data_IF_235077763235
#
_entry.id   IF_235077763235
#
_cell.length_a   1.000
_cell.length_b   1.000
_cell.length_c   1.000
_cell.angle_alpha   90.00
_cell.angle_beta   90.00
_cell.angle_gamma   90.00
#
_symmetry.space_group_name_H-M   'P 1'
#
loop_
_entity.id
_entity.type
_entity.pdbx_description
1 polymer ?
#
# COMPACT_ATOMS: atom_id res chain seq x y z
N UNK A 1 32.87 -6.06 61.37
CA UNK A 1 31.56 -6.47 60.31
C UNK A 1 30.48 -5.78 59.68
N UNK A 2 31.10 -4.52 58.66
CA UNK A 2 30.06 -3.92 58.32
C UNK A 2 30.05 -3.77 56.82
N UNK A 3 30.58 -4.52 55.87
CA UNK A 3 30.85 -4.61 54.87
C UNK A 3 30.38 -6.09 53.66
N UNK A 4 29.37 -6.76 54.76
CA UNK A 4 28.23 -7.81 53.96
C UNK A 4 27.06 -7.21 53.66
N UNK A 5 26.61 -6.20 54.72
CA UNK A 5 25.16 -5.51 54.08
C UNK A 5 25.05 -4.97 52.84
N UNK A 6 26.58 -4.41 52.21
CA UNK A 6 26.34 -3.56 51.14
C UNK A 6 26.01 -4.11 49.83
N UNK A 7 26.32 -5.74 49.55
CA UNK A 7 26.16 -6.33 48.87
C UNK A 7 25.22 -6.97 48.15
N UNK A 8 24.02 -7.21 49.82
CA UNK A 8 23.00 -7.49 49.53
C UNK A 8 22.04 -6.86 48.96
N UNK A 9 22.13 -5.78 49.06
CA UNK A 9 21.08 -4.56 48.18
C UNK A 9 21.13 -4.08 47.16
N UNK A 10 22.15 -4.29 46.49
CA UNK A 10 22.67 -3.63 45.33
C UNK A 10 21.80 -5.48 43.92
N UNK A 11 22.12 -6.58 44.75
CA UNK A 11 21.56 -8.06 43.86
C UNK A 11 20.17 -7.64 43.83
N UNK A 12 19.43 -7.42 45.58
CA UNK A 12 18.13 -7.60 45.25
C UNK A 12 17.52 -6.21 44.21
N UNK A 13 18.15 -5.08 44.54
CA UNK A 13 17.86 -4.00 43.49
C UNK A 13 17.63 -4.19 41.98
N UNK A 14 19.04 -5.06 41.75
CA UNK A 14 18.94 -5.54 39.89
C UNK A 14 17.61 -6.61 39.67
N UNK A 15 17.57 -7.48 40.96
CA UNK A 15 16.90 -8.32 40.42
C UNK A 15 14.77 -7.84 40.30
N UNK A 16 14.51 -6.89 41.11
CA UNK A 16 13.62 -6.05 41.08
C UNK A 16 13.83 -5.27 39.83
N UNK A 17 14.53 -4.20 39.09
CA UNK A 17 14.45 -3.96 37.60
C UNK A 17 14.07 -4.99 36.40
N UNK A 18 14.94 -6.34 36.51
CA UNK A 18 14.97 -7.44 35.56
C UNK A 18 13.28 -7.65 35.59
N UNK A 19 13.05 -7.69 36.83
CA UNK A 19 11.40 -8.57 36.75
C UNK A 19 10.40 -7.17 36.61
N UNK A 20 10.26 -5.81 36.68
CA UNK A 20 9.77 -5.24 36.07
C UNK A 20 9.87 -4.81 34.31
N UNK A 21 11.41 -4.60 33.82
CA UNK A 21 11.37 -4.78 32.63
C UNK A 21 10.40 -5.81 31.67
N UNK A 22 10.75 -7.31 32.15
CA UNK A 22 9.89 -8.11 31.75
C UNK A 22 8.68 -8.37 31.94
N UNK A 23 8.14 -7.67 33.29
CA UNK A 23 6.79 -7.87 33.15
C UNK A 23 5.65 -6.52 31.87
N UNK A 24 6.79 -5.53 31.89
CA UNK A 24 6.69 -4.26 30.73
C UNK A 24 6.67 -5.17 29.65
N UNK A 25 7.57 -5.81 29.10
CA UNK A 25 7.46 -6.21 27.84
C UNK A 25 6.14 -7.57 27.45
N UNK A 26 5.76 -8.21 28.45
CA UNK A 26 4.73 -8.96 28.44
C UNK A 26 3.55 -8.22 27.91
N UNK A 27 3.22 -7.40 28.89
CA UNK A 27 2.47 -6.22 28.78
C UNK A 27 2.00 -5.74 27.52
N UNK A 28 3.61 -4.93 26.85
CA UNK A 28 3.31 -4.86 25.07
C UNK A 28 3.03 -5.98 24.10
N UNK A 29 3.90 -6.77 24.82
CA UNK A 29 2.87 -7.98 23.32
C UNK A 29 1.98 -8.75 23.58
N UNK A 30 1.46 -8.45 24.76
CA UNK A 30 -0.35 -8.65 24.67
C UNK A 30 -0.79 -7.27 24.16
N UNK A 31 -0.75 -6.33 24.67
CA UNK A 31 -1.24 -4.86 23.67
C UNK A 31 -0.86 -5.22 22.19
N UNK A 32 0.15 -5.68 21.76
CA UNK A 32 0.35 -5.83 20.13
C UNK A 32 -0.70 -6.91 19.91
N UNK A 33 -0.24 -8.26 20.22
CA UNK A 33 -1.21 -9.05 19.73
C UNK A 33 -2.89 -8.84 20.10
N UNK A 34 -3.82 -8.05 20.70
CA UNK A 34 -4.24 -7.85 20.91
C UNK A 34 -5.03 -6.00 20.00
N UNK A 35 -3.92 -6.02 19.32
CA UNK A 35 -4.21 -4.35 18.36
C UNK A 35 -4.73 -5.28 17.01
N UNK A 36 -6.13 -4.35 16.79
CA UNK A 36 -6.95 -5.02 15.34
C UNK A 36 -6.99 -4.22 14.45
N UNK A 37 -5.80 -2.99 14.65
CA UNK A 37 -5.95 -2.19 13.21
C UNK A 37 -6.44 -0.74 13.74
N UNK A 38 -5.91 0.08 12.53
CA UNK A 38 -6.81 1.59 12.49
C UNK A 38 -7.80 1.50 12.74
N UNK A 39 -8.85 2.39 13.48
CA UNK A 39 -10.25 3.08 12.49
C UNK A 39 -10.29 3.57 11.47
N UNK A 40 -11.48 3.53 10.75
CA UNK A 40 -11.67 4.32 9.49
C UNK A 40 -12.84 5.30 9.65
N UNK A 41 -12.52 6.68 10.38
CA UNK A 41 -13.48 7.04 11.18
C UNK A 41 -13.67 8.07 9.63
N UNK A 42 -13.20 8.73 8.81
CA UNK A 42 -13.74 8.95 7.63
C UNK A 42 -14.24 8.59 6.81
N UNK A 43 -15.61 9.62 5.94
CA UNK A 43 -16.49 9.20 5.36
C UNK A 43 -16.09 8.54 3.82
N UNK A 44 -15.03 9.18 3.55
CA UNK A 44 -14.38 9.12 2.23
C UNK A 44 -12.85 8.94 2.14
N UNK A 45 -12.04 8.17 1.76
CA UNK A 45 -10.68 7.99 1.39
C UNK A 45 -10.40 7.92 0.12
N UNK A 46 -9.20 8.45 -0.30
CA UNK A 46 -8.71 8.20 -1.71
C UNK A 46 -7.51 7.68 -1.60
N UNK A 47 -7.36 6.73 -2.88
CA UNK A 47 -5.83 6.11 -2.59
C UNK A 47 -5.78 5.54 -4.12
N UNK A 48 -4.10 6.55 -4.53
CA UNK A 48 -3.51 6.13 -6.17
C UNK A 48 -2.27 4.98 -5.85
N UNK A 49 -2.83 4.14 -6.74
CA UNK A 49 -2.03 3.19 -6.63
C UNK A 49 -0.84 3.26 -8.09
N UNK A 50 0.62 3.21 -7.95
CA UNK A 50 1.46 3.59 -9.35
C UNK A 50 2.41 2.27 -9.74
N UNK A 51 1.80 2.05 -10.75
CA UNK A 51 2.51 0.47 -11.22
C UNK A 51 3.61 0.87 -12.22
N UNK A 52 5.07 1.01 -11.94
CA UNK A 52 6.00 1.14 -12.78
C UNK A 52 6.36 0.47 -13.06
N UNK A 53 6.30 -1.19 -12.94
CA UNK A 53 7.05 -2.44 -13.07
C UNK A 53 6.32 -3.47 -14.42
N UNK A 54 7.26 -3.97 -14.93
CA UNK A 54 6.68 -4.78 -16.45
C UNK A 54 6.86 -6.29 -15.46
N UNK A 55 7.35 -6.72 -14.17
CA UNK A 55 7.49 -7.68 -13.30
C UNK A 55 6.09 -8.57 -13.32
N UNK A 56 6.00 -9.51 -13.65
CA UNK A 56 4.67 -10.30 -13.66
C UNK A 56 3.83 -10.40 -12.34
N UNK A 57 4.46 -10.73 -11.52
CA UNK A 57 4.57 -10.86 -10.13
C UNK A 57 3.89 -9.31 -9.27
N UNK A 58 4.60 -8.29 -9.67
CA UNK A 58 4.80 -6.94 -9.30
C UNK A 58 3.16 -6.64 -9.63
N UNK A 59 3.01 -6.89 -11.09
CA UNK A 59 1.51 -6.77 -11.60
C UNK A 59 0.34 -7.22 -11.30
N UNK A 60 0.77 -8.82 -10.89
CA UNK A 60 -0.31 -9.41 -10.00
C UNK A 60 -0.82 -8.78 -8.58
N UNK A 61 0.79 -8.22 -8.06
CA UNK A 61 0.91 -7.93 -6.30
C UNK A 61 -0.30 -6.99 -6.45
N UNK A 62 -0.19 -5.74 -7.39
CA UNK A 62 -1.32 -4.98 -7.43
C UNK A 62 -2.13 -5.05 -7.86
N UNK A 63 -2.46 -5.45 -8.35
CA UNK A 63 -3.94 -5.86 -8.70
C UNK A 63 -4.74 -6.79 -7.06
N UNK A 64 -3.85 -7.69 -6.92
CA UNK A 64 -4.43 -8.38 -5.49
C UNK A 64 -4.42 -7.20 -4.35
N UNK A 65 -3.36 -6.30 -4.48
CA UNK A 65 -3.41 -5.38 -3.18
C UNK A 65 -4.76 -4.07 -3.61
N UNK A 66 -5.30 -3.77 -4.82
CA UNK A 66 -6.22 -3.04 -4.66
C UNK A 66 -7.44 -4.00 -4.11
N UNK A 67 -7.76 -4.57 -4.68
CA UNK A 67 -8.61 -5.98 -4.13
C UNK A 67 -8.76 -6.09 -3.17
N UNK A 68 -7.90 -6.41 -2.37
CA UNK A 68 -7.42 -6.30 -1.09
C UNK A 68 -8.46 -5.15 0.35
N UNK A 69 -7.86 -4.02 -0.61
CA UNK A 69 -8.48 -2.70 -0.12
C UNK A 69 -9.58 -2.99 -0.07
N UNK A 70 -10.59 -2.87 -1.58
CA UNK A 70 -11.70 -3.03 -1.52
C UNK A 70 -12.13 -3.87 -1.19
N UNK A 71 -12.35 -4.95 -0.34
CA UNK A 71 -12.68 -5.69 0.29
C UNK A 71 -12.21 -5.55 2.49
N UNK A 72 -11.56 -4.47 2.30
CA UNK A 72 -11.33 -4.30 3.86
C UNK A 72 -12.58 -3.85 4.32
N UNK A 73 -13.28 -4.44 5.44
CA UNK A 73 -14.68 -4.15 6.01
C UNK A 73 -14.44 -2.84 6.30
N UNK A 74 -13.58 -2.04 7.30
CA UNK A 74 -13.55 -1.05 7.09
C UNK A 74 -13.39 0.47 6.67
N UNK A 75 -13.28 0.00 5.02
CA UNK A 75 -13.20 0.75 4.14
C UNK A 75 -14.09 0.48 2.77
N UNK A 76 -14.86 -0.38 2.93
CA UNK A 76 -15.68 -1.54 1.81
C UNK A 76 -16.79 0.08 1.57
N UNK A 77 -17.03 0.87 0.14
CA UNK A 77 -17.94 1.42 0.35
C UNK A 77 -17.00 3.27 0.61
N UNK A 78 -16.52 3.13 1.34
CA UNK A 78 -15.44 4.35 1.36
C UNK A 78 -14.36 5.10 0.68
N UNK A 79 -13.75 4.12 -0.50
CA UNK A 79 -12.80 4.64 -1.13
C UNK A 79 -12.66 4.55 -2.12
N UNK A 80 -12.21 5.51 -2.92
CA UNK A 80 -11.73 6.06 -4.40
C UNK A 80 -10.90 5.22 -4.07
N UNK A 81 -10.31 4.81 -5.12
CA UNK A 81 -8.98 4.21 -6.22
C UNK A 81 -8.98 4.24 -7.41
N UNK A 82 -7.55 4.73 -7.59
CA UNK A 82 -6.97 4.91 -9.20
C UNK A 82 -5.86 3.85 -9.52
N UNK A 83 -5.87 3.38 -10.44
CA UNK A 83 -4.46 3.04 -10.71
C UNK A 83 -3.80 3.56 -11.77
N UNK A 84 -2.31 3.65 -11.73
CA UNK A 84 -1.85 4.86 -12.69
C UNK A 84 -0.69 3.85 -13.47
N UNK A 85 -0.28 3.70 -14.15
CA UNK A 85 0.53 2.90 -14.83
C UNK A 85 1.55 3.66 -15.74
N UNK A 86 2.61 3.24 -16.00
CA UNK A 86 4.30 4.52 -16.41
C UNK A 86 4.69 3.31 -16.67
N UNK A 87 6.08 3.93 -17.59
CA UNK A 87 7.57 3.22 -17.55
C UNK A 87 7.30 1.61 -18.30
N UNK A 88 7.78 0.77 -17.18
CA UNK A 88 7.24 -0.92 -17.17
C UNK A 88 6.22 -1.21 -17.12
N UNK A 89 5.38 -0.83 -16.17
CA UNK A 89 4.00 -0.69 -15.45
C UNK A 89 3.25 -0.69 -16.98
N UNK A 90 3.49 -0.25 -18.13
CA UNK A 90 2.56 -0.22 -19.11
C UNK A 90 2.45 -1.15 -19.90
N UNK A 91 3.15 -2.19 -19.48
CA UNK A 91 2.78 -3.88 -20.10
C UNK A 91 1.42 -4.42 -19.32
N UNK A 92 1.21 -4.07 -18.61
CA UNK A 92 0.10 -4.16 -17.81
C UNK A 92 -1.00 -4.33 -18.70
N UNK A 93 -1.07 -2.77 -19.49
CA UNK A 93 -2.19 -2.51 -20.13
C UNK A 93 -2.00 -2.55 -21.52
N UNK A 94 -1.19 -3.36 -21.97
CA UNK A 94 -0.90 -3.77 -23.81
C UNK A 94 -2.45 -4.88 -24.18
N UNK A 95 -2.65 -4.48 -24.97
CA UNK A 95 -3.68 -5.35 -26.00
C UNK A 95 -3.40 -7.42 -25.93
N UNK A 96 -1.94 -7.09 -25.70
CA UNK A 96 -1.02 -8.61 -25.76
C UNK A 96 -1.11 -8.81 -24.09
N UNK A 97 -1.57 -8.21 -22.86
CA UNK A 97 -1.23 -8.50 -21.93
C UNK A 97 -2.19 -9.31 -21.53
N UNK A 98 -1.72 -10.41 -20.32
CA UNK A 98 -2.31 -11.50 -19.93
C UNK A 98 -3.44 -11.07 -18.83
N UNK A 99 -3.37 -9.68 -18.37
CA UNK A 99 -4.25 -8.82 -17.36
C UNK A 99 -5.27 -8.46 -17.76
N UNK A 100 -6.06 -8.46 -19.45
CA UNK A 100 -7.36 -7.86 -19.13
C UNK A 100 -8.40 -8.47 -18.48
N UNK A 101 -7.82 -9.35 -18.49
CA UNK A 101 -9.79 -9.78 -17.27
C UNK A 101 -9.57 -9.30 -15.75
N UNK A 102 -8.56 -9.60 -15.44
CA UNK A 102 -8.44 -8.42 -14.06
C UNK A 102 -8.37 -7.03 -13.94
N UNK A 103 -7.82 -6.47 -15.32
CA UNK A 103 -7.80 -4.79 -15.13
C UNK A 103 -9.28 -4.60 -15.37
N UNK A 104 -10.15 -5.40 -16.38
CA UNK A 104 -11.39 -4.96 -16.52
C UNK A 104 -12.76 -5.45 -14.93
N UNK A 105 -11.92 -6.08 -14.16
CA UNK A 105 -12.73 -6.68 -12.91
C UNK A 105 -12.41 -5.42 -12.02
N UNK A 106 -11.18 -4.88 -11.90
CA UNK A 106 -11.01 -3.89 -11.25
C UNK A 106 -11.92 -2.49 -11.43
N UNK A 107 -11.85 -2.00 -13.00
CA UNK A 107 -13.05 -0.81 -13.53
C UNK A 107 -14.08 -1.22 -13.23
N UNK A 108 -14.63 -2.59 -13.62
CA UNK A 108 -16.24 -2.89 -12.98
C UNK A 108 -16.23 -2.49 -11.19
N UNK A 109 -15.45 -2.76 -10.58
CA UNK A 109 -15.06 -2.47 -8.78
C UNK A 109 -15.42 -0.98 -8.68
N UNK A 110 -15.02 -0.04 -10.01
CA UNK A 110 -14.94 1.55 -10.03
C UNK A 110 -13.96 1.99 -9.37
N UNK A 111 -12.50 1.40 -10.15
CA UNK A 111 -11.19 1.88 -10.05
C UNK A 111 -11.05 2.22 -11.18
N UNK A 112 -10.47 3.74 -11.69
CA UNK A 112 -10.19 4.35 -12.13
C UNK A 112 -8.93 3.46 -12.52
N UNK A 113 -8.59 3.21 -13.72
CA UNK A 113 -7.31 2.61 -14.56
C UNK A 113 -6.67 3.66 -16.06
N UNK A 114 -5.56 4.19 -15.76
CA UNK A 114 -4.54 5.52 -16.72
C UNK A 114 -3.03 4.77 -17.01
N UNK A 115 -3.28 5.66 -17.79
CA UNK A 115 -1.82 4.86 -18.54
C UNK A 115 -1.08 6.60 -18.97
N UNK A 116 -0.26 6.78 -19.06
CA UNK A 116 0.95 7.71 -18.69
C UNK A 116 1.34 7.61 -20.08
N UNK A 117 0.65 8.80 -21.04
CA UNK A 117 1.07 9.35 -22.00
C UNK A 117 2.29 9.40 -22.88
N UNK A 118 3.03 9.88 -21.99
CA UNK A 118 4.90 10.41 -21.62
C UNK A 118 5.33 8.80 -21.73
N UNK A 119 5.13 7.97 -20.80
CA UNK A 119 5.53 6.40 -21.43
C UNK A 119 5.48 5.55 -22.32
N UNK A 120 4.07 5.80 -23.16
CA UNK A 120 3.97 5.31 -24.50
C UNK A 120 4.85 5.92 -25.80
N UNK A 121 4.81 7.37 -25.57
CA UNK A 121 5.96 8.24 -26.50
C UNK A 121 7.55 7.41 -25.96
N UNK A 122 8.23 7.03 -25.02
CA UNK A 122 9.33 7.19 -24.43
C UNK A 122 10.07 5.30 -24.66
N UNK A 123 8.54 4.44 -24.98
CA UNK A 123 8.59 3.13 -25.34
C UNK A 123 8.17 3.11 -26.95
N UNK A 124 7.99 4.22 -27.99
CA UNK A 124 7.43 3.60 -28.96
C UNK A 124 6.48 3.03 -29.42
N UNK A 125 5.26 3.04 -28.46
CA UNK A 125 4.08 2.62 -28.43
C UNK A 125 3.03 3.36 -28.51
N UNK A 126 1.55 2.92 -28.89
CA UNK A 126 0.99 3.76 -29.78
C UNK A 126 -0.26 3.53 -28.77
N UNK A 127 -1.66 4.39 -28.48
CA UNK A 127 -2.81 4.01 -28.11
C UNK A 127 -3.42 2.67 -28.76
N UNK A 128 -3.42 2.61 -29.61
CA UNK A 128 -4.10 1.66 -30.54
C UNK A 128 -3.26 0.08 -29.99
N UNK A 129 -2.16 -0.17 -29.60
CA UNK A 129 -1.63 -0.98 -28.51
C UNK A 129 -2.15 -1.60 -27.13
N UNK A 130 -2.72 -0.58 -26.25
CA UNK A 130 -3.38 -0.66 -25.57
C UNK A 130 -5.34 -0.73 -25.18
N UNK A 131 -5.25 -1.26 -24.31
CA UNK A 131 -6.50 -1.97 -24.21
C UNK A 131 -7.71 -0.54 -24.17
N UNK A 132 -8.59 -0.50 -24.87
CA UNK A 132 -9.61 0.17 -25.24
C UNK A 132 -10.20 0.59 -24.42
N UNK A 133 -10.29 0.38 -23.24
CA UNK A 133 -11.32 0.92 -21.91
C UNK A 133 -10.43 1.10 -20.50
N UNK A 134 -9.28 1.61 -21.44
CA UNK A 134 -8.25 2.69 -20.25
C UNK A 134 -8.25 4.05 -20.93
N UNK A 135 -8.01 4.96 -19.53
CA UNK A 135 -8.00 6.33 -19.38
C UNK A 135 -6.54 6.84 -19.68
N UNK A 136 -6.34 8.18 -19.76
CA UNK A 136 -4.58 8.26 -20.35
C UNK A 136 -4.64 10.01 -19.48
N UNK A 137 -3.60 9.63 -18.88
CA UNK A 137 -2.92 11.23 -18.48
C UNK A 137 -1.69 11.56 -18.77
N UNK A 138 -1.02 12.92 -19.12
CA UNK A 138 -0.24 13.18 -19.85
C UNK A 138 1.14 12.60 -19.11
N UNK A 139 1.02 12.88 -18.08
CA UNK A 139 2.24 12.23 -17.53
C UNK A 139 1.68 11.99 -15.53
N UNK A 140 2.23 10.01 -15.85
CA UNK A 140 2.06 9.63 -14.51
C UNK A 140 2.16 10.01 -13.31
N UNK A 141 3.85 10.54 -13.18
CA UNK A 141 4.41 11.30 -12.35
C UNK A 141 3.79 12.86 -11.74
N UNK A 142 2.96 12.98 -12.75
CA UNK A 142 2.14 14.52 -13.04
C UNK A 142 0.72 14.05 -12.40
N UNK A 143 0.06 13.10 -12.01
CA UNK A 143 -0.54 12.37 -11.88
C UNK A 143 -0.82 12.47 -10.43
N UNK A 144 0.34 11.97 -9.57
CA UNK A 144 1.23 11.37 -8.49
C UNK A 144 0.70 12.72 -7.85
N UNK A 145 1.67 13.63 -8.32
CA UNK A 145 1.86 15.16 -7.56
C UNK A 145 0.25 15.58 -7.40
N UNK A 146 -0.84 16.09 -8.23
CA UNK A 146 -1.94 16.62 -8.38
C UNK A 146 -2.66 15.81 -7.38
N UNK A 147 -2.59 14.39 -7.69
CA UNK A 147 -3.05 13.34 -6.31
C UNK A 147 -2.98 13.64 -4.80
N UNK A 148 -1.48 13.59 -4.95
CA UNK A 148 -0.91 14.14 -3.73
C UNK A 148 -1.60 15.86 -3.10
N UNK A 149 -1.42 16.04 -3.70
CA UNK A 149 -1.93 17.72 -3.14
C UNK A 149 -3.31 17.28 -3.00
N UNK A 150 -3.94 17.27 -3.67
CA UNK A 150 -5.31 16.63 -3.18
C UNK A 150 -5.82 16.16 -2.19
N UNK A 151 -5.01 15.46 -1.45
CA UNK A 151 -5.13 14.85 -0.53
C UNK A 151 -4.62 13.36 -0.60
N UNK A 152 -5.01 12.35 -1.98
CA UNK A 152 -4.96 11.10 -2.02
C UNK A 152 -3.57 10.16 -0.86
N UNK A 153 -3.63 8.89 -0.90
CA UNK A 153 -2.85 8.58 -0.46
C UNK A 153 -1.97 7.57 -1.22
N UNK A 154 -0.94 7.47 -1.94
CA UNK A 154 -0.40 7.28 -2.84
C UNK A 154 0.97 5.87 -2.43
N UNK A 155 0.26 4.98 -3.15
CA UNK A 155 0.83 3.19 -2.70
C UNK A 155 1.67 2.51 -4.38
N UNK A 156 2.42 2.16 -3.32
CA UNK A 156 3.69 1.54 -4.08
C UNK A 156 3.23 0.05 -3.89
N UNK A 157 2.95 -0.99 -4.66
CA UNK A 157 2.92 -2.44 -4.52
C UNK A 157 4.17 -3.00 -4.61
#
# INVERSE_FOLDING_TARGET
MKKIIVLGCSLLLGMSLYAQDNKNMETKLKENAEYQGAEAPKKHYQVIYQLDSNHPDIIKKAIRNINNLLNDPRLKGKVEVELITFSGGTEALLKTSAFETQIKDLINKGVRVAQCSNSLQERNLTKEQMFDFIGYVPSGNGELVIRGSEGWTIVKP
#
